data_IF_881719988221
#
_entry.id   IF_881719988221
#
_cell.length_a   1.000
_cell.length_b   1.000
_cell.length_c   1.000
_cell.angle_alpha   90.00
_cell.angle_beta   90.00
_cell.angle_gamma   90.00
#
_symmetry.space_group_name_H-M   'P 1'
#
loop_
_entity.id
_entity.type
_entity.pdbx_description
1 polymer ?
#
# COMPACT_ATOMS: atom_id res chain seq x y z
N UNK A 1 -52.10 -27.96 4.69
CA UNK A 1 -52.77 -28.13 5.62
C UNK A 1 -52.74 -26.84 6.42
N UNK A 2 -53.47 -26.50 7.32
CA UNK A 2 -53.59 -25.35 7.45
C UNK A 2 -53.22 -25.26 9.55
N UNK A 3 -53.14 -23.68 9.44
CA UNK A 3 -52.55 -23.14 11.36
C UNK A 3 -53.85 -23.64 12.45
N UNK A 4 -52.49 -23.61 13.70
CA UNK A 4 -53.17 -22.42 14.11
C UNK A 4 -51.84 -21.63 15.13
N UNK A 5 -52.28 -19.95 15.23
CA UNK A 5 -52.80 -19.05 15.92
C UNK A 5 -52.84 -19.13 17.04
N UNK A 6 -52.66 -18.21 17.82
CA UNK A 6 -52.80 -17.53 19.43
C UNK A 6 -52.63 -16.32 19.57
N UNK A 7 -52.94 -15.35 19.47
CA UNK A 7 -52.86 -14.17 20.09
C UNK A 7 -53.12 -13.75 21.65
N UNK A 8 -52.44 -12.88 21.95
CA UNK A 8 -53.02 -12.27 23.45
C UNK A 8 -52.46 -10.73 23.34
N UNK A 9 -53.57 -10.08 23.07
CA UNK A 9 -53.77 -8.26 23.60
C UNK A 9 -54.50 -8.31 24.51
N UNK A 10 -53.97 -7.69 25.68
CA UNK A 10 -54.91 -7.05 26.79
C UNK A 10 -54.54 -5.57 27.28
N UNK A 11 -55.21 -4.81 27.00
CA UNK A 11 -55.73 -3.52 26.86
C UNK A 11 -56.48 -3.28 28.94
N UNK A 12 -55.96 -2.01 29.21
CA UNK A 12 -56.98 -1.49 30.57
C UNK A 12 -55.79 -0.69 30.83
N UNK A 13 -55.58 0.73 30.56
CA UNK A 13 -56.70 1.89 31.13
C UNK A 13 -57.52 1.89 32.57
N UNK A 14 -56.70 3.24 33.33
CA UNK A 14 -57.74 3.91 34.05
C UNK A 14 -57.20 5.15 34.25
N UNK A 15 -57.97 6.08 34.26
CA UNK A 15 -57.94 7.29 34.42
C UNK A 15 -57.90 8.20 35.75
N UNK A 16 -57.54 9.45 35.73
CA UNK A 16 -58.19 9.91 37.16
C UNK A 16 -57.12 11.60 37.59
N UNK A 17 -56.93 13.08 36.57
CA UNK A 17 -57.63 14.11 37.33
C UNK A 17 -57.29 14.68 38.56
N UNK A 18 -56.22 15.85 37.59
CA UNK A 18 -56.92 17.17 37.47
C UNK A 18 -56.82 17.65 39.16
N UNK A 19 -56.02 19.12 39.47
CA UNK A 19 -56.77 20.46 40.06
C UNK A 19 -55.27 20.83 40.15
N UNK A 20 -55.17 22.07 39.42
CA UNK A 20 -54.55 22.89 39.48
C UNK A 20 -55.62 24.10 40.48
N UNK A 21 -54.37 25.17 41.30
CA UNK A 21 -54.97 26.03 42.02
C UNK A 21 -53.16 27.28 41.83
N UNK A 22 -53.66 28.20 41.08
CA UNK A 22 -52.69 29.79 40.86
C UNK A 22 -53.22 29.87 42.29
N UNK A 23 -52.02 31.13 43.04
CA UNK A 23 -52.11 32.04 43.86
C UNK A 23 -50.94 32.96 43.75
N UNK A 24 -50.59 34.39 42.78
CA UNK A 24 -49.66 35.03 42.94
C UNK A 24 -49.81 35.76 44.43
N UNK A 25 -48.62 36.53 44.90
CA UNK A 25 -48.69 38.26 45.43
C UNK A 25 -47.98 38.67 46.76
N UNK A 26 -46.31 38.88 46.86
CA UNK A 26 -45.73 39.75 47.99
C UNK A 26 -46.31 40.34 48.81
N UNK A 27 -45.20 40.44 49.59
CA UNK A 27 -44.52 41.79 50.61
C UNK A 27 -43.00 41.84 50.72
N UNK A 28 -42.29 42.61 49.60
CA UNK A 28 -41.78 44.15 49.74
C UNK A 28 -40.68 44.07 51.23
N UNK A 29 -39.34 44.26 50.99
CA UNK A 29 -38.53 45.94 51.22
C UNK A 29 -37.60 45.97 51.28
N UNK A 30 -36.95 47.07 50.11
CA UNK A 30 -35.80 47.99 50.20
C UNK A 30 -34.76 48.02 50.60
N UNK A 31 -33.49 48.33 50.18
CA UNK A 31 -33.06 49.36 49.18
C UNK A 31 -31.58 48.58 48.65
N UNK A 32 -30.99 48.92 47.43
CA UNK A 32 -30.68 50.49 47.37
C UNK A 32 -30.27 50.71 45.76
N UNK A 33 -30.01 51.77 44.65
CA UNK A 33 -29.60 51.78 43.36
C UNK A 33 -28.26 51.52 43.54
N UNK A 34 -27.99 50.40 42.17
CA UNK A 34 -26.63 51.29 41.59
C UNK A 34 -26.92 50.77 40.33
N UNK A 35 -26.52 51.73 39.34
CA UNK A 35 -27.10 51.57 37.87
C UNK A 35 -26.76 51.08 36.81
N UNK A 36 -27.90 50.94 36.12
CA UNK A 36 -27.95 49.66 35.08
C UNK A 36 -26.98 50.70 33.94
N UNK A 37 -26.10 49.66 33.59
CA UNK A 37 -24.96 50.24 32.48
C UNK A 37 -25.28 49.57 30.98
N UNK A 38 -25.16 50.62 30.41
CA UNK A 38 -26.12 50.62 28.58
C UNK A 38 -25.34 49.30 28.01
N UNK A 39 -26.51 48.01 28.04
CA UNK A 39 -25.95 46.90 26.88
C UNK A 39 -26.14 47.65 25.45
N UNK A 40 -25.29 48.06 25.25
CA UNK A 40 -25.06 48.16 23.55
C UNK A 40 -24.20 47.01 23.07
N UNK A 41 -25.83 46.02 22.29
CA UNK A 41 -25.56 45.17 21.53
C UNK A 41 -24.47 45.41 20.58
N UNK A 42 -22.90 44.57 20.63
CA UNK A 42 -22.12 44.77 19.66
C UNK A 42 -22.72 43.58 18.28
N UNK A 43 -22.89 44.15 17.35
CA UNK A 43 -23.13 43.43 16.38
C UNK A 43 -22.11 42.26 15.65
N UNK A 44 -21.16 42.40 16.02
CA UNK A 44 -19.67 41.97 15.69
C UNK A 44 -18.77 42.10 16.97
N UNK A 45 -18.35 40.92 17.86
CA UNK A 45 -16.91 40.71 18.67
C UNK A 45 -16.26 40.76 17.40
N UNK A 46 -15.71 41.43 16.58
CA UNK A 46 -14.56 40.68 16.67
C UNK A 46 -13.17 40.76 17.74
N UNK A 47 -12.36 39.45 17.82
CA UNK A 47 -11.71 39.20 18.89
C UNK A 47 -10.68 40.59 18.92
N UNK A 48 -10.73 41.15 20.36
CA UNK A 48 -9.55 41.96 20.62
C UNK A 48 -8.22 41.40 20.16
N UNK A 49 -8.13 42.90 19.20
CA UNK A 49 -6.66 42.88 18.79
C UNK A 49 -5.62 42.77 19.99
N UNK A 50 -5.56 41.69 20.85
CA UNK A 50 -4.50 41.79 22.00
C UNK A 50 -3.15 41.14 21.35
N UNK A 51 -1.94 41.49 22.05
CA UNK A 51 -0.53 41.07 21.79
C UNK A 51 -0.25 39.85 20.89
N UNK A 52 -0.74 39.46 20.02
CA UNK A 52 -0.81 37.94 19.42
C UNK A 52 0.65 38.02 18.19
N UNK A 53 1.37 38.04 18.79
CA UNK A 53 2.68 37.73 17.71
C UNK A 53 2.19 36.04 17.43
N UNK A 54 1.93 35.57 16.42
CA UNK A 54 1.59 34.65 15.55
C UNK A 54 2.50 33.07 15.99
N UNK A 55 4.02 33.82 15.95
CA UNK A 55 5.06 33.02 16.91
C UNK A 55 5.27 32.62 18.49
N UNK A 56 4.14 33.09 18.65
CA UNK A 56 4.06 32.78 20.07
C UNK A 56 2.84 31.22 20.23
N UNK A 57 2.01 31.67 19.22
CA UNK A 57 1.01 30.60 19.41
C UNK A 57 1.94 29.34 19.90
N UNK A 58 1.81 28.45 20.39
CA UNK A 58 1.67 26.63 20.71
C UNK A 58 0.68 26.19 20.03
N UNK A 59 1.17 25.45 18.85
CA UNK A 59 0.63 24.72 18.18
C UNK A 59 0.83 22.93 18.51
N UNK A 60 -0.06 22.28 19.18
CA UNK A 60 0.37 20.98 19.54
C UNK A 60 0.65 20.18 19.06
N UNK A 61 0.96 20.51 17.52
CA UNK A 61 1.21 19.21 16.06
C UNK A 61 2.37 20.06 15.47
N UNK A 62 3.01 20.99 15.73
CA UNK A 62 3.47 21.68 14.54
C UNK A 62 4.81 21.07 13.95
N UNK A 63 5.61 20.35 14.74
CA UNK A 63 6.44 18.68 14.81
C UNK A 63 5.91 18.29 13.74
N UNK A 64 4.93 17.10 13.44
CA UNK A 64 4.72 16.27 13.37
C UNK A 64 3.61 17.34 12.08
N UNK A 65 3.36 18.17 11.78
CA UNK A 65 2.82 18.61 10.25
C UNK A 65 3.70 19.01 9.35
N UNK A 66 4.72 19.83 9.95
CA UNK A 66 6.36 20.33 9.27
C UNK A 66 6.88 19.04 9.04
N UNK A 67 7.14 17.76 9.19
CA UNK A 67 7.35 16.91 8.84
C UNK A 67 6.93 15.74 7.90
N UNK A 68 5.82 15.80 8.00
CA UNK A 68 4.43 15.27 7.11
C UNK A 68 5.23 16.46 5.61
N UNK A 69 4.96 17.62 5.49
CA UNK A 69 5.04 18.27 3.95
C UNK A 69 6.30 18.15 3.81
N UNK A 70 7.42 17.41 4.70
CA UNK A 70 8.72 17.28 4.07
C UNK A 70 8.81 16.03 3.72
N UNK A 71 7.63 15.08 3.62
CA UNK A 71 7.72 13.45 3.25
C UNK A 71 7.13 13.40 2.24
N UNK A 72 8.00 11.60 2.09
CA UNK A 72 7.30 11.55 0.25
C UNK A 72 6.03 11.94 -0.03
N UNK A 73 4.86 11.54 0.57
CA UNK A 73 3.59 11.30 0.96
C UNK A 73 2.77 13.22 1.20
N UNK A 74 3.30 13.73 1.01
CA UNK A 74 2.82 14.91 0.35
C UNK A 74 3.79 16.06 -0.19
N UNK A 75 4.44 14.90 -1.35
CA UNK A 75 5.57 15.44 -2.33
C UNK A 75 4.84 15.72 -3.40
N UNK A 76 4.24 16.88 -3.56
CA UNK A 76 2.74 17.00 -4.63
C UNK A 76 4.01 16.99 -6.04
N UNK A 77 5.08 17.61 -5.72
CA UNK A 77 6.32 17.60 -7.29
C UNK A 77 6.59 16.13 -7.79
N UNK A 78 6.31 15.04 -7.07
CA UNK A 78 6.89 13.93 -7.05
C UNK A 78 5.81 13.41 -8.58
N UNK A 79 6.19 12.61 -8.85
CA UNK A 79 5.47 11.66 -10.29
C UNK A 79 4.71 10.87 -9.64
N UNK A 80 4.24 10.54 -8.69
CA UNK A 80 3.00 10.04 -8.11
C UNK A 80 1.94 10.81 -8.17
N UNK A 81 2.18 11.75 -7.92
CA UNK A 81 0.81 13.28 -7.46
C UNK A 81 1.19 14.15 -8.46
N UNK A 82 2.02 14.55 -9.73
CA UNK A 82 2.34 15.08 -10.64
C UNK A 82 1.28 14.67 -12.20
N UNK A 83 1.52 13.04 -11.77
CA UNK A 83 1.59 12.65 -13.96
C UNK A 83 0.27 13.15 -14.15
N UNK A 84 -0.95 13.65 -13.37
CA UNK A 84 -2.17 13.92 -14.45
C UNK A 84 -2.43 15.29 -14.43
N UNK A 85 -1.15 16.00 -14.32
CA UNK A 85 -1.22 17.42 -13.96
C UNK A 85 -1.71 18.22 -15.18
N UNK A 86 -0.99 17.89 -16.27
CA UNK A 86 -1.34 17.86 -17.76
C UNK A 86 -2.63 17.60 -17.94
N UNK A 87 -3.65 15.99 -17.57
CA UNK A 87 -4.71 15.90 -17.80
C UNK A 87 -5.73 16.28 -17.01
N UNK A 88 -5.37 17.63 -16.30
CA UNK A 88 -6.64 17.82 -15.05
C UNK A 88 -7.43 16.94 -14.34
N UNK A 89 -6.74 15.48 -14.91
CA UNK A 89 -7.59 14.97 -13.38
C UNK A 89 -7.07 13.55 -12.97
N UNK A 90 -7.03 13.20 -11.86
CA UNK A 90 -6.06 12.12 -11.48
C UNK A 90 -7.67 10.96 -11.48
N UNK A 91 -7.01 9.68 -12.72
CA UNK A 91 -8.21 9.00 -12.55
C UNK A 91 -8.70 7.91 -11.45
N UNK A 92 -10.18 7.34 -11.71
CA UNK A 92 -10.54 6.98 -10.17
C UNK A 92 -9.73 5.62 -9.87
N UNK A 93 -9.45 4.82 -11.31
CA UNK A 93 -8.29 3.55 -10.47
C UNK A 93 -6.75 4.40 -10.48
N UNK A 94 -6.66 5.14 -10.05
CA UNK A 94 -5.62 6.02 -9.51
C UNK A 94 -5.33 6.58 -8.11
N UNK A 95 -6.87 7.11 -8.06
CA UNK A 95 -7.07 8.51 -7.37
C UNK A 95 -7.05 7.64 -5.87
N UNK A 96 -7.29 6.62 -5.38
CA UNK A 96 -7.58 5.48 -4.26
C UNK A 96 -5.96 5.68 -3.83
N UNK A 97 -4.79 6.01 -4.61
CA UNK A 97 -3.51 5.81 -3.45
C UNK A 97 -2.93 6.86 -4.21
N UNK A 98 -3.09 7.86 -4.95
CA UNK A 98 -2.60 9.02 -5.04
C UNK A 98 -3.14 10.61 -4.79
N UNK A 99 -3.89 10.32 -4.07
CA UNK A 99 -4.99 11.78 -3.53
C UNK A 99 -5.68 11.48 -2.40
N UNK A 100 -5.55 12.05 -1.40
CA UNK A 100 -6.45 11.61 -0.43
C UNK A 100 -7.89 12.31 -0.36
N UNK A 101 -8.34 12.23 -1.80
CA UNK A 101 -9.88 12.64 -1.95
C UNK A 101 -10.35 11.31 -2.05
N UNK A 102 -9.36 10.81 -3.29
CA UNK A 102 -9.94 9.30 -4.08
C UNK A 102 -9.53 8.71 -2.06
N UNK A 103 -8.71 8.24 -2.19
CA UNK A 103 -8.61 7.91 -0.63
C UNK A 103 -10.24 7.44 0.22
N UNK A 104 -10.80 8.66 0.70
CA UNK A 104 -11.71 8.75 1.57
C UNK A 104 -12.47 8.38 0.59
N UNK A 105 -12.82 8.93 -0.57
CA UNK A 105 -14.16 8.69 -2.01
C UNK A 105 -14.32 6.86 -1.51
N UNK A 106 -13.24 6.19 -1.85
CA UNK A 106 -13.13 4.59 -2.15
C UNK A 106 -13.36 4.15 -0.56
N UNK A 107 -13.34 4.87 0.70
CA UNK A 107 -13.53 3.92 1.67
C UNK A 107 -15.03 4.66 1.80
N UNK A 108 -15.82 5.46 1.20
CA UNK A 108 -16.82 6.11 1.78
C UNK A 108 -16.79 7.21 2.79
N UNK A 109 -15.30 7.38 3.64
CA UNK A 109 -15.40 8.27 4.20
C UNK A 109 -15.46 9.99 4.10
N UNK A 110 -15.98 10.59 3.07
CA UNK A 110 -17.15 11.26 2.48
C UNK A 110 -18.32 11.31 1.99
N UNK A 111 -19.12 10.21 2.86
CA UNK A 111 -20.18 9.62 2.78
C UNK A 111 -20.34 9.28 1.24
N UNK A 112 -19.92 9.06 0.37
CA UNK A 112 -20.20 8.65 -0.86
C UNK A 112 -20.10 6.87 -0.67
N UNK A 113 -20.10 5.92 -1.80
CA UNK A 113 -20.83 4.42 -1.56
C UNK A 113 -19.19 4.05 -1.57
N UNK A 114 -18.53 3.33 -0.64
CA UNK A 114 -17.45 2.85 -0.34
C UNK A 114 -17.56 1.41 -1.51
N UNK A 115 -15.70 1.36 -1.80
CA UNK A 115 -15.58 0.16 -2.71
C UNK A 115 -15.08 0.46 -4.20
N UNK A 116 -15.34 1.86 -4.25
CA UNK A 116 -15.35 2.64 -5.89
C UNK A 116 -14.63 3.74 -5.72
N UNK A 117 -13.74 4.89 -6.51
CA UNK A 117 -13.69 6.33 -6.51
C UNK A 117 -15.03 6.89 -7.65
N UNK A 118 -15.49 7.82 -7.06
CA UNK A 118 -17.00 8.16 -7.54
C UNK A 118 -16.62 9.25 -8.69
N UNK A 119 -15.99 8.74 -9.51
CA UNK A 119 -15.35 9.51 -10.86
C UNK A 119 -14.25 10.59 -10.98
N UNK A 120 -13.86 11.85 -11.74
CA UNK A 120 -12.44 11.71 -11.55
C UNK A 120 -12.09 12.67 -11.03
N UNK A 121 -11.20 12.44 -9.78
CA UNK A 121 -10.27 13.13 -8.63
C UNK A 121 -9.63 14.69 -9.40
N UNK A 122 -9.47 16.28 -8.95
CA UNK A 122 -9.14 16.86 -8.94
C UNK A 122 -7.49 16.79 -8.91
N UNK A 123 -6.59 17.24 -9.71
CA UNK A 123 -5.13 17.25 -9.73
C UNK A 123 -4.89 18.20 -8.32
N UNK A 124 -3.17 18.13 -7.91
CA UNK A 124 -2.79 18.24 -7.02
C UNK A 124 -2.87 18.52 -5.48
N UNK A 125 -3.74 17.06 -5.09
CA UNK A 125 -4.07 16.20 -3.94
C UNK A 125 -2.90 15.16 -3.80
N UNK A 126 -2.78 15.01 -2.87
CA UNK A 126 -1.52 14.11 -1.66
C UNK A 126 -2.06 13.33 -1.39
N UNK A 127 -1.45 12.26 -0.25
CA UNK A 127 -1.44 11.53 1.22
C UNK A 127 -1.74 12.54 1.76
N UNK A 128 -3.16 12.96 2.21
CA UNK A 128 -3.03 14.15 2.96
C UNK A 128 -3.74 13.76 4.62
N UNK A 129 -3.54 14.81 5.35
CA UNK A 129 -3.96 14.20 6.89
C UNK A 129 -5.05 13.58 7.26
N UNK A 130 -6.35 13.87 6.10
CA UNK A 130 -7.27 12.66 6.41
C UNK A 130 -7.41 11.44 6.09
N UNK A 131 -6.39 10.98 5.08
CA UNK A 131 -5.99 9.81 4.83
C UNK A 131 -5.90 8.85 6.49
N UNK A 132 -5.38 9.05 7.27
CA UNK A 132 -4.36 8.70 8.76
C UNK A 132 -5.75 8.83 9.39
N UNK A 133 -6.40 10.15 9.85
CA UNK A 133 -6.71 11.14 10.64
C UNK A 133 -8.42 11.28 10.65
N UNK A 134 -9.01 11.05 9.27
CA UNK A 134 -10.27 10.78 9.09
C UNK A 134 -11.25 9.94 10.26
N UNK A 135 -12.33 10.41 11.27
CA UNK A 135 -12.63 10.04 12.23
C UNK A 135 -13.23 8.53 11.83
N UNK A 136 -13.90 8.36 10.97
CA UNK A 136 -14.33 6.82 10.16
C UNK A 136 -13.40 6.05 9.51
N UNK A 137 -11.96 6.12 9.76
CA UNK A 137 -10.92 5.17 9.48
C UNK A 137 -11.18 4.29 10.12
N UNK A 138 -11.09 4.04 11.25
CA UNK A 138 -10.97 3.12 12.42
C UNK A 138 -12.54 2.11 12.32
N UNK A 139 -13.54 2.59 11.32
CA UNK A 139 -14.65 1.94 10.89
C UNK A 139 -13.89 0.86 9.81
N UNK A 140 -13.00 1.02 9.51
CA UNK A 140 -12.72 0.03 8.17
C UNK A 140 -12.25 -0.94 8.87
N UNK A 141 -13.18 -2.14 8.81
CA UNK A 141 -12.61 -3.82 9.80
C UNK A 141 -11.99 -4.68 9.16
N UNK A 142 -11.14 -4.35 7.42
CA UNK A 142 -10.56 -5.21 6.31
C UNK A 142 -10.80 -4.15 5.16
N UNK A 143 -9.43 -5.11 4.21
CA UNK A 143 -8.63 -4.75 2.97
C UNK A 143 -9.16 -5.35 1.75
N UNK A 144 -9.13 -5.37 0.90
CA UNK A 144 -9.29 -6.44 -0.21
C UNK A 144 -7.98 -6.68 -0.86
N UNK A 145 -7.19 -7.20 -1.19
CA UNK A 145 -5.78 -7.29 -2.07
C UNK A 145 -6.15 -7.66 -3.44
N UNK A 146 -5.41 -7.44 -4.25
CA UNK A 146 -5.59 -7.92 -5.48
C UNK A 146 -5.54 -9.65 -5.90
N UNK A 147 -5.39 -10.25 -4.99
CA UNK A 147 -4.98 -11.48 -5.16
C UNK A 147 -6.39 -12.20 -4.69
N UNK A 148 -7.60 -11.02 -4.35
CA UNK A 148 -8.64 -11.14 -3.65
C UNK A 148 -8.61 -11.88 -1.93
N UNK A 149 -7.97 -12.16 -1.77
CA UNK A 149 -7.88 -11.73 -0.32
C UNK A 149 -8.53 -10.84 0.48
N UNK A 150 -9.23 -10.66 1.53
CA UNK A 150 -9.92 -10.16 2.16
C UNK A 150 -8.90 -10.32 3.70
N UNK A 151 -8.53 -8.99 3.86
CA UNK A 151 -7.40 -9.48 5.21
C UNK A 151 -7.96 -8.39 6.00
N UNK A 152 -8.48 -8.71 7.26
CA UNK A 152 -8.76 -7.85 8.40
C UNK A 152 -8.13 -6.99 8.63
N UNK A 153 -8.01 -5.65 8.72
CA UNK A 153 -7.42 -4.24 9.91
C UNK A 153 -7.92 -3.38 10.85
N UNK A 154 -6.84 -2.81 11.85
CA UNK A 154 -7.58 -2.59 12.77
C UNK A 154 -6.58 -0.96 12.76
N UNK A 155 -7.74 0.02 12.94
CA UNK A 155 -6.98 1.81 13.07
C UNK A 155 -6.21 1.75 11.76
N UNK A 156 -5.01 2.62 11.60
CA UNK A 156 -4.01 3.30 11.05
C UNK A 156 -3.65 1.84 9.78
N UNK A 157 -3.52 0.34 10.29
CA UNK A 157 -3.29 0.01 9.27
C UNK A 157 -4.19 -0.17 8.08
N UNK A 158 -5.13 0.26 8.17
CA UNK A 158 -6.12 0.39 7.16
C UNK A 158 -5.70 1.17 5.79
N UNK A 159 -5.07 2.65 6.14
CA UNK A 159 -4.45 3.45 5.33
C UNK A 159 -3.11 2.76 4.59
N UNK A 160 -2.09 2.11 5.54
CA UNK A 160 -0.82 1.45 4.98
C UNK A 160 -1.17 0.26 4.15
N UNK A 161 -2.32 -0.68 4.23
CA UNK A 161 -2.51 -1.70 3.37
C UNK A 161 -3.33 -1.18 2.34
N UNK A 162 -4.03 -0.37 2.47
CA UNK A 162 -4.70 -0.07 0.86
C UNK A 162 -3.99 0.08 -0.15
N UNK A 163 -3.01 1.30 -0.13
CA UNK A 163 -1.58 1.61 -1.23
C UNK A 163 -0.55 0.57 -1.14
N UNK A 164 -0.46 0.08 -0.17
CA UNK A 164 0.65 -0.91 -0.06
C UNK A 164 0.40 -2.26 -0.47
N UNK A 165 -0.52 -2.73 -0.82
CA UNK A 165 -0.63 -4.00 -1.73
C UNK A 165 -0.62 -4.23 -3.05
N UNK A 166 -0.42 -3.26 -3.80
CA UNK A 166 -0.08 -3.44 -5.49
C UNK A 166 -1.36 -3.22 -6.13
N UNK A 167 -1.06 -2.91 -7.22
CA UNK A 167 -2.36 -3.62 -8.15
C UNK A 167 -2.62 -4.76 -9.24
N UNK A 168 -1.81 -5.80 -9.13
CA UNK A 168 -1.79 -7.44 -9.46
C UNK A 168 -1.36 -8.17 -8.52
N UNK A 169 -1.98 -9.20 -8.58
CA UNK A 169 -1.30 -10.20 -7.98
C UNK A 169 -0.89 -11.78 -8.82
N UNK A 170 -0.21 -12.79 -8.64
CA UNK A 170 -0.02 -13.80 -9.00
C UNK A 170 -0.78 -14.22 -9.55
N UNK A 171 -2.48 -14.23 -9.03
CA UNK A 171 -3.46 -14.83 -10.02
C UNK A 171 -4.02 -14.25 -10.76
N UNK A 172 -3.78 -12.75 -10.94
CA UNK A 172 -3.69 -12.09 -12.28
C UNK A 172 -3.15 -12.54 -13.67
N UNK A 173 -1.38 -13.15 -13.46
CA UNK A 173 -0.58 -13.75 -14.10
C UNK A 173 -1.24 -15.01 -14.78
N UNK A 174 -1.48 -16.13 -13.39
CA UNK A 174 -2.28 -17.23 -13.50
C UNK A 174 -3.08 -17.52 -14.63
N UNK A 175 -4.35 -16.07 -14.72
CA UNK A 175 -5.84 -16.17 -15.18
C UNK A 175 -5.17 -15.68 -17.00
N UNK A 176 -4.05 -14.83 -16.94
CA UNK A 176 -3.20 -14.49 -18.28
C UNK A 176 -2.92 -15.70 -18.94
N UNK A 177 -2.30 -16.01 -18.70
CA UNK A 177 -1.25 -17.21 -19.02
C UNK A 177 -1.87 -18.93 -19.24
N UNK A 178 -3.39 -19.10 -18.19
CA UNK A 178 -3.46 -20.44 -18.39
C UNK A 178 -3.75 -21.09 -19.83
N UNK A 179 -3.93 -22.23 -19.68
CA UNK A 179 -3.80 -23.16 -20.98
C UNK A 179 -2.90 -22.93 -22.13
N UNK A 180 -1.96 -22.32 -21.80
CA UNK A 180 -0.99 -21.82 -23.04
C UNK A 180 0.07 -22.36 -22.78
N UNK A 181 0.24 -22.14 -23.79
CA UNK A 181 2.15 -23.49 -23.38
C UNK A 181 3.25 -22.44 -23.26
N UNK A 182 4.22 -22.99 -22.23
CA UNK A 182 5.00 -22.20 -21.55
C UNK A 182 6.18 -21.14 -22.37
N UNK A 183 5.81 -21.96 -22.99
CA UNK A 183 7.72 -20.97 -24.53
C UNK A 183 7.05 -20.95 -25.12
N UNK A 184 6.17 -20.86 -25.77
CA UNK A 184 5.65 -19.96 -27.14
C UNK A 184 5.16 -18.67 -26.84
N UNK A 185 5.98 -17.46 -27.24
CA UNK A 185 5.81 -16.47 -27.18
C UNK A 185 3.74 -16.40 -27.79
N UNK A 186 3.16 -15.27 -27.31
CA UNK A 186 1.81 -14.90 -27.51
C UNK A 186 1.52 -13.01 -27.67
N UNK A 187 1.35 -12.57 -28.62
CA UNK A 187 0.79 -11.33 -28.86
C UNK A 187 -0.02 -10.66 -27.75
N UNK A 188 -0.78 -11.58 -27.52
CA UNK A 188 -1.70 -11.43 -26.53
C UNK A 188 -1.66 -11.16 -25.27
N UNK A 189 -0.44 -11.60 -24.74
CA UNK A 189 0.64 -11.24 -23.64
C UNK A 189 1.09 -9.82 -23.50
N UNK A 190 1.30 -9.08 -22.13
CA UNK A 190 2.00 -8.05 -22.16
C UNK A 190 2.29 -8.15 -20.59
N UNK A 191 3.41 -7.43 -19.84
CA UNK A 191 4.18 -7.09 -19.01
C UNK A 191 2.97 -6.72 -18.02
N UNK A 192 2.76 -7.54 -17.44
CA UNK A 192 2.06 -7.18 -15.76
C UNK A 192 3.00 -6.63 -14.98
N UNK A 193 2.44 -5.72 -14.71
CA UNK A 193 3.58 -4.72 -13.50
C UNK A 193 2.49 -5.14 -12.02
N UNK A 194 3.06 -5.25 -10.93
CA UNK A 194 2.35 -5.35 -9.56
C UNK A 194 1.99 -4.30 -8.99
N UNK A 195 2.75 -3.32 -9.42
CA UNK A 195 3.18 -1.87 -9.44
C UNK A 195 4.12 -1.60 -8.02
N UNK A 196 4.22 -0.15 -7.63
CA UNK A 196 4.68 -0.01 -6.82
C UNK A 196 4.98 -0.43 -5.30
N UNK A 197 6.22 -0.25 -4.10
CA UNK A 197 6.02 -0.11 -2.93
C UNK A 197 4.82 -1.13 -2.54
N UNK A 198 5.47 -2.36 -2.41
CA UNK A 198 4.33 -3.42 -2.34
C UNK A 198 4.49 -4.44 -0.85
N UNK A 199 5.05 -3.06 -0.09
CA UNK A 199 5.36 -3.43 1.27
C UNK A 199 4.19 -4.88 2.15
N UNK A 200 3.33 -3.76 2.00
CA UNK A 200 1.57 -4.49 2.13
C UNK A 200 1.82 -6.28 1.79
N UNK A 201 1.63 -6.51 0.61
CA UNK A 201 1.31 -7.41 -0.25
C UNK A 201 2.52 -8.39 -0.09
N UNK A 202 4.02 -7.94 0.18
CA UNK A 202 5.48 -8.82 0.81
C UNK A 202 4.93 -9.23 2.25
N UNK A 203 4.56 -8.61 3.59
CA UNK A 203 4.47 -8.47 4.62
C UNK A 203 3.38 -9.85 4.74
N UNK A 204 2.60 -9.74 3.78
CA UNK A 204 1.47 -11.23 4.30
C UNK A 204 1.91 -12.29 3.64
N UNK A 205 2.97 -12.49 2.58
CA UNK A 205 3.58 -13.61 2.22
C UNK A 205 2.55 -14.60 1.11
N UNK A 206 3.06 -15.70 1.51
CA UNK A 206 2.38 -16.92 1.33
C UNK A 206 0.59 -16.47 1.64
N UNK A 207 0.45 -15.96 2.78
CA UNK A 207 -1.29 -15.70 2.62
C UNK A 207 -1.65 -14.99 1.93
N UNK A 208 -0.89 -13.57 1.45
CA UNK A 208 -1.15 -12.35 0.57
C UNK A 208 -1.50 -12.64 0.01
N UNK A 209 -0.49 -14.19 -1.40
CA UNK A 209 -0.57 -14.45 -2.32
C UNK A 209 -0.05 -13.19 -3.56
N UNK A 210 0.43 -12.20 -3.03
CA UNK A 210 0.96 -10.85 -3.90
C UNK A 210 2.07 -11.73 -5.05
N UNK A 211 2.93 -12.46 -5.07
CA UNK A 211 3.64 -13.26 -6.28
C UNK A 211 3.13 -14.09 -6.68
N UNK A 212 3.19 -14.70 -7.94
CA UNK A 212 2.95 -15.94 -8.71
C UNK A 212 4.03 -17.20 -7.84
N UNK A 213 2.64 -18.12 -7.42
CA UNK A 213 3.10 -19.06 -6.27
C UNK A 213 3.10 -20.24 -7.23
N UNK A 214 4.05 -21.26 -7.22
CA UNK A 214 3.82 -22.38 -8.23
C UNK A 214 3.40 -23.43 -7.51
N UNK A 215 2.53 -24.72 -8.52
CA UNK A 215 1.59 -25.26 -7.28
C UNK A 215 2.07 -25.92 -6.46
N UNK A 216 3.39 -26.66 -7.02
CA UNK A 216 3.86 -27.67 -6.16
C UNK A 216 4.99 -27.04 -5.08
N UNK A 217 4.88 -26.24 -4.74
CA UNK A 217 5.95 -24.93 -3.97
C UNK A 217 5.10 -24.59 -2.61
N UNK A 218 5.68 -24.60 -1.24
CA UNK A 218 4.85 -24.02 -0.33
C UNK A 218 5.78 -22.91 -0.32
N UNK A 219 5.11 -21.65 0.48
CA UNK A 219 5.28 -20.18 0.67
C UNK A 219 5.30 -20.39 2.10
N UNK A 220 5.82 -19.25 2.60
CA UNK A 220 6.02 -18.50 3.77
C UNK A 220 5.26 -17.69 3.81
N UNK A 221 4.09 -17.88 4.79
CA UNK A 221 3.16 -16.66 5.13
C UNK A 221 3.51 -15.50 5.77
N UNK A 222 2.32 -14.83 6.26
CA UNK A 222 2.63 -13.28 7.07
C UNK A 222 3.93 -14.00 7.88
N UNK A 223 4.98 -12.68 7.88
CA UNK A 223 5.85 -12.37 8.66
C UNK A 223 5.62 -11.99 9.45
N UNK A 224 6.54 -12.60 10.89
CA UNK A 224 6.04 -12.05 12.27
C UNK A 224 7.17 -11.28 13.20
N UNK A 225 7.62 -10.36 12.78
CA UNK A 225 8.90 -9.60 13.70
C UNK A 225 8.25 -10.02 15.20
N UNK A 226 9.87 -9.96 16.14
CA UNK A 226 9.97 -9.93 17.53
C UNK A 226 8.81 -8.99 17.75
N UNK A 227 8.23 -9.06 19.43
CA UNK A 227 7.55 -7.39 19.92
C UNK A 227 9.08 -7.04 19.95
N UNK A 228 8.97 -5.15 20.32
CA UNK A 228 7.81 -4.81 20.33
C UNK A 228 7.06 -4.61 18.13
N UNK A 229 7.85 -5.06 17.52
CA UNK A 229 7.23 -4.78 16.01
C UNK A 229 5.87 -5.53 15.77
N UNK A 230 5.20 -5.13 14.97
CA UNK A 230 4.30 -5.94 15.37
C UNK A 230 2.90 -5.47 14.07
N UNK A 231 3.27 -3.87 13.64
CA UNK A 231 2.46 -2.83 12.73
C UNK A 231 3.72 -2.35 11.64
N UNK A 232 3.01 -1.87 11.03
CA UNK A 232 3.71 -0.94 9.94
C UNK A 232 4.16 0.43 10.87
N UNK A 233 3.59 1.26 11.09
CA UNK A 233 3.61 2.26 12.76
C UNK A 233 4.64 1.71 13.77
N UNK A 234 5.03 0.46 14.12
CA UNK A 234 5.85 0.32 14.88
C UNK A 234 7.32 0.11 14.78
N UNK A 235 7.42 0.79 13.17
CA UNK A 235 8.97 0.56 12.86
C UNK A 235 8.84 2.30 11.82
N UNK A 236 7.94 2.27 10.70
CA UNK A 236 7.77 3.45 10.02
C UNK A 236 7.32 4.61 11.02
N UNK A 237 7.71 5.59 11.14
CA UNK A 237 6.83 7.25 11.78
C UNK A 237 6.39 7.59 10.21
N UNK A 238 4.90 7.68 10.77
CA UNK A 238 4.31 7.98 9.81
C UNK A 238 4.58 9.21 9.11
N UNK A 239 4.85 10.48 10.21
CA UNK A 239 5.18 11.53 9.53
C UNK A 239 6.07 11.95 8.64
N UNK A 240 7.44 11.21 9.44
CA UNK A 240 8.73 11.41 8.80
C UNK A 240 8.51 10.29 7.59
N UNK A 241 8.78 9.29 7.61
CA UNK A 241 8.54 8.21 6.67
C UNK A 241 9.54 7.29 6.93
N UNK A 242 10.62 7.70 8.21
CA UNK A 242 11.89 7.24 8.53
C UNK A 242 11.59 5.90 9.37
N UNK A 243 12.65 4.94 9.38
CA UNK A 243 12.51 3.58 10.06
C UNK A 243 13.02 4.12 11.25
N UNK A 244 12.44 3.61 12.52
CA UNK A 244 12.76 3.99 13.78
C UNK A 244 13.86 2.31 14.04
N UNK A 245 15.19 2.63 14.04
CA UNK A 245 16.19 1.37 14.17
C UNK A 245 16.22 0.54 15.66
N UNK A 246 16.40 1.74 16.54
CA UNK A 246 16.62 1.21 17.85
C UNK A 246 15.94 -0.06 18.29
N UNK A 247 14.75 -0.04 17.67
CA UNK A 247 13.96 -1.15 18.36
C UNK A 247 14.77 -2.67 18.24
N UNK A 248 15.31 -2.84 17.03
CA UNK A 248 16.01 -3.78 16.60
C UNK A 248 17.38 -3.99 17.17
N UNK A 249 17.60 -3.29 17.41
CA UNK A 249 19.09 -3.02 18.03
C UNK A 249 18.95 -4.44 19.34
N UNK A 250 17.73 -4.47 20.23
CA UNK A 250 17.29 -5.25 21.11
C UNK A 250 17.97 -6.51 21.08
N UNK A 251 17.59 -7.07 19.67
CA UNK A 251 18.11 -8.57 19.08
C UNK A 251 18.90 -8.50 17.60
N UNK A 252 19.06 -7.43 16.96
CA UNK A 252 20.34 -7.27 16.27
C UNK A 252 21.13 -6.50 16.16
N UNK A 253 22.37 -6.99 16.31
CA UNK A 253 23.99 -6.34 16.19
C UNK A 253 24.02 -5.89 14.86
N UNK A 254 23.58 -4.83 14.43
CA UNK A 254 23.76 -4.23 13.21
C UNK A 254 23.61 -2.60 13.38
N UNK A 255 24.49 -2.11 12.39
CA UNK A 255 24.56 -0.50 12.06
C UNK A 255 22.81 -0.10 11.00
N UNK A 256 22.30 -0.95 10.36
CA UNK A 256 21.15 -0.45 9.66
C UNK A 256 20.50 -1.72 9.97
N UNK A 257 19.01 -1.23 9.69
CA UNK A 257 18.13 -2.32 9.10
C UNK A 257 18.82 -3.17 7.59
N UNK A 258 19.36 -2.90 6.65
CA UNK A 258 20.10 -3.62 5.72
C UNK A 258 21.38 -4.85 5.97
N UNK A 259 21.60 -4.53 7.40
CA UNK A 259 22.61 -5.40 7.63
C UNK A 259 22.15 -6.49 8.77
N UNK A 260 20.93 -6.37 8.78
CA UNK A 260 20.58 -7.71 9.64
C UNK A 260 20.54 -9.06 9.08
N UNK A 261 20.93 -9.86 9.51
CA UNK A 261 20.76 -11.21 9.21
C UNK A 261 19.65 -12.14 10.22
N UNK A 262 19.13 -13.13 10.16
CA UNK A 262 18.66 -13.58 11.45
C UNK A 262 19.39 -15.05 11.16
N UNK A 263 20.02 -15.83 10.04
CA UNK A 263 20.35 -17.27 10.20
C UNK A 263 21.51 -16.82 9.30
N UNK A 264 22.20 -17.53 9.94
CA UNK A 264 23.89 -17.86 8.94
C UNK A 264 24.12 -18.79 7.81
N UNK A 265 23.36 -17.97 7.34
CA UNK A 265 22.88 -18.96 6.01
C UNK A 265 22.83 -18.08 5.07
N UNK A 266 23.79 -17.79 3.77
CA UNK A 266 23.76 -17.02 2.41
C UNK A 266 22.95 -18.06 1.17
N UNK A 267 21.90 -17.07 0.84
CA UNK A 267 21.45 -17.85 -0.35
C UNK A 267 21.19 -17.83 -1.19
N UNK A 268 22.53 -16.74 -2.04
CA UNK A 268 23.11 -16.33 -3.60
C UNK A 268 23.92 -17.66 -3.69
N UNK A 269 24.28 -18.34 -3.08
CA UNK A 269 25.45 -18.98 -3.76
C UNK A 269 26.62 -18.77 -3.20
N UNK A 270 27.10 -17.70 -2.49
CA UNK A 270 28.16 -16.58 -2.39
C UNK A 270 28.98 -17.22 -0.91
N UNK A 271 27.94 -17.83 -0.59
CA UNK A 271 28.23 -18.42 1.34
C UNK A 271 28.82 -17.04 2.24
N UNK A 272 28.48 -16.29 1.74
CA UNK A 272 29.43 -14.70 2.07
C UNK A 272 27.88 -14.33 3.20
N UNK A 273 28.37 -15.00 4.81
CA UNK A 273 27.32 -14.25 5.87
C UNK A 273 27.94 -13.16 6.50
N UNK A 274 28.66 -12.40 5.80
CA UNK A 274 29.27 -10.91 6.53
C UNK A 274 28.57 -9.66 6.24
N UNK A 275 27.24 -10.32 5.19
CA UNK A 275 26.34 -9.43 4.60
C UNK A 275 25.31 -9.59 5.49
N UNK A 276 24.54 -8.54 5.18
CA UNK A 276 22.55 -8.49 5.37
C UNK A 276 22.01 -9.43 4.68
N UNK A 277 20.73 -9.63 5.16
CA UNK A 277 20.22 -10.73 4.23
C UNK A 277 19.31 -9.80 3.11
N UNK A 278 19.01 -8.49 2.93
CA UNK A 278 19.24 -7.91 1.79
C UNK A 278 20.15 -8.50 0.47
N UNK A 279 21.67 -8.25 0.94
CA UNK A 279 22.13 -8.91 -0.11
C UNK A 279 21.59 -10.02 -0.74
N UNK A 280 21.55 -11.07 -0.46
CA UNK A 280 21.51 -12.26 -1.37
C UNK A 280 20.07 -11.90 -2.14
N UNK A 281 18.76 -11.12 -1.42
CA UNK A 281 17.78 -11.14 -1.81
C UNK A 281 17.96 -10.28 -3.51
N UNK A 282 18.89 -9.45 -3.38
CA UNK A 282 19.68 -8.62 -4.65
C UNK A 282 20.40 -8.90 -5.45
N UNK A 283 21.28 -10.31 -5.01
CA UNK A 283 21.96 -10.81 -6.17
C UNK A 283 21.23 -12.14 -6.83
N UNK A 284 20.22 -12.77 -6.40
CA UNK A 284 19.16 -13.59 -6.64
C UNK A 284 18.28 -12.63 -7.13
N UNK A 285 17.70 -11.61 -7.63
CA UNK A 285 17.13 -10.70 -8.35
C UNK A 285 17.98 -10.50 -9.33
N UNK A 286 18.83 -9.63 -9.02
CA UNK A 286 20.42 -9.70 -10.37
C UNK A 286 19.91 -11.46 -11.17
N UNK A 287 20.41 -12.24 -10.64
CA UNK A 287 20.41 -13.48 -11.08
C UNK A 287 19.19 -13.44 -12.30
N UNK A 288 17.74 -14.07 -11.57
CA UNK A 288 16.70 -14.03 -12.18
C UNK A 288 16.64 -12.69 -13.52
N UNK A 289 16.89 -11.69 -13.30
CA UNK A 289 16.59 -10.59 -14.43
C UNK A 289 17.85 -10.93 -15.32
N UNK A 290 18.98 -11.41 -15.53
CA UNK A 290 19.52 -12.05 -15.88
C UNK A 290 19.18 -13.63 -16.87
N UNK A 291 19.10 -14.45 -16.09
CA UNK A 291 18.26 -15.21 -16.77
C UNK A 291 16.96 -14.94 -17.70
N UNK A 292 16.00 -13.63 -17.11
CA UNK A 292 14.95 -13.72 -18.06
C UNK A 292 15.32 -13.21 -19.18
N UNK A 293 16.45 -12.32 -19.25
CA UNK A 293 17.18 -11.57 -20.49
C UNK A 293 17.78 -12.86 -21.44
N UNK A 294 18.42 -14.16 -20.91
CA UNK A 294 19.04 -15.16 -21.51
C UNK A 294 17.75 -16.07 -21.93
N UNK A 295 16.71 -16.22 -21.42
CA UNK A 295 15.60 -16.86 -21.95
C UNK A 295 15.37 -16.65 -23.53
N UNK A 296 14.72 -15.33 -22.81
CA UNK A 296 13.93 -14.24 -23.93
C UNK A 296 14.87 -14.15 -25.10
N UNK A 297 16.22 -14.37 -24.87
CA UNK A 297 17.18 -14.33 -26.39
C UNK A 297 16.95 -16.21 -26.70
N UNK A 298 17.68 -16.76 -26.13
CA UNK A 298 18.06 -18.20 -26.36
C UNK A 298 17.07 -18.91 -26.54
N UNK A 299 15.81 -18.64 -26.13
CA UNK A 299 14.88 -19.86 -26.10
C UNK A 299 13.24 -19.29 -26.52
N UNK A 300 13.19 -17.83 -26.36
CA UNK A 300 12.11 -17.33 -27.23
C UNK A 300 12.87 -16.79 -28.68
N UNK A 301 13.46 -16.07 -28.92
CA UNK A 301 14.16 -16.21 -29.93
C UNK A 301 14.10 -14.61 -29.97
N UNK A 302 13.87 -13.61 -29.25
CA UNK A 302 13.10 -11.87 -28.60
C UNK A 302 13.75 -11.63 -28.28
N UNK A 303 14.78 -10.85 -27.79
CA UNK A 303 16.08 -10.60 -26.71
C UNK A 303 15.25 -8.87 -25.96
N UNK A 304 15.34 -9.24 -25.14
CA UNK A 304 14.27 -8.26 -24.14
C UNK A 304 15.40 -7.61 -23.18
N UNK A 305 15.29 -6.20 -23.16
CA UNK A 305 16.13 -4.59 -22.47
C UNK A 305 14.91 -4.43 -21.30
N UNK A 306 15.34 -4.48 -19.80
CA UNK A 306 14.58 -3.88 -19.01
C UNK A 306 15.11 -2.59 -18.63
N UNK A 307 14.32 -1.64 -18.31
CA UNK A 307 15.22 -0.07 -18.05
C UNK A 307 13.72 0.91 -17.47
N UNK A 308 14.09 1.13 -15.71
CA UNK A 308 13.22 1.10 -14.88
C UNK A 308 12.70 2.70 -15.04
N UNK A 309 13.42 3.61 -15.81
CA UNK A 309 13.24 4.59 -16.01
C UNK A 309 12.21 5.01 -16.62
N UNK A 310 11.47 4.17 -17.31
CA UNK A 310 10.04 4.67 -18.19
C UNK A 310 9.38 3.28 -18.38
N UNK A 311 7.73 3.54 -19.16
CA UNK A 311 7.59 2.86 -19.13
C UNK A 311 7.23 2.37 -20.36
N UNK A 312 6.53 1.28 -21.00
CA UNK A 312 6.78 -0.11 -20.00
C UNK A 312 7.79 -0.85 -19.34
N UNK A 313 8.79 -0.78 -19.40
CA UNK A 313 9.85 -1.09 -18.63
C UNK A 313 10.42 -2.02 -19.23
N UNK A 314 9.96 -2.88 -19.85
CA UNK A 314 10.54 -3.95 -21.20
C UNK A 314 10.59 -3.72 -22.59
N UNK A 315 11.69 -3.55 -23.19
CA UNK A 315 11.59 -3.39 -24.75
C UNK A 315 11.93 -4.28 -25.43
N UNK A 316 12.43 -4.24 -26.63
CA UNK A 316 12.33 -5.34 -27.29
C UNK A 316 13.96 -4.98 -27.89
N UNK A 317 14.94 -5.84 -28.01
CA UNK A 317 16.43 -5.71 -28.65
C UNK A 317 16.26 -6.59 -29.71
N UNK A 318 15.44 -7.00 -30.98
CA UNK A 318 15.25 -7.26 -31.90
C UNK A 318 16.54 -7.80 -32.87
N UNK A 319 17.73 -6.92 -32.70
CA UNK A 319 18.74 -7.25 -33.46
C UNK A 319 20.23 -7.53 -32.85
N UNK A 320 19.73 -7.90 -31.12
CA UNK A 320 20.75 -8.10 -30.41
C UNK A 320 21.67 -7.24 -30.02
N UNK A 321 21.92 -6.09 -30.21
CA UNK A 321 22.78 -5.44 -29.92
C UNK A 321 22.94 -4.70 -28.63
N UNK A 322 21.90 -4.57 -27.73
CA UNK A 322 21.89 -4.65 -26.23
C UNK A 322 21.66 -3.00 -25.96
N UNK A 323 20.81 -2.44 -27.18
CA UNK A 323 20.12 -0.95 -27.29
C UNK A 323 18.78 -1.21 -27.62
N UNK A 324 17.88 -0.65 -26.66
CA UNK A 324 16.53 -0.25 -27.03
C UNK A 324 16.11 0.10 -28.29
N UNK A 325 15.06 -0.85 -28.91
CA UNK A 325 14.57 -0.76 -30.37
C UNK A 325 13.86 0.76 -30.61
N UNK A 326 14.10 1.22 -31.88
CA UNK A 326 13.22 2.28 -31.74
C UNK A 326 12.42 2.55 -33.36
N UNK A 327 11.71 2.64 -33.00
CA UNK A 327 10.71 2.78 -34.30
C UNK A 327 9.72 4.08 -34.24
N UNK A 328 10.41 5.11 -35.18
CA UNK A 328 9.52 6.68 -35.79
C UNK A 328 9.99 7.32 -34.42
N UNK A 329 11.51 7.23 -33.52
CA UNK A 329 11.77 8.14 -32.54
C UNK A 329 11.30 7.75 -31.12
N UNK A 330 10.57 6.40 -31.14
CA UNK A 330 9.66 6.26 -29.82
C UNK A 330 10.41 4.65 -29.57
N UNK A 331 10.41 4.44 -28.02
CA UNK A 331 11.01 2.55 -27.96
C UNK A 331 9.76 1.76 -28.18
N UNK A 332 10.28 0.52 -28.78
CA UNK A 332 9.65 -0.79 -28.73
C UNK A 332 9.68 -1.49 -27.57
N UNK A 333 8.06 -1.40 -27.31
CA UNK A 333 7.33 -2.33 -26.21
C UNK A 333 8.13 -3.91 -26.53
N UNK A 334 8.60 -4.47 -25.13
CA UNK A 334 8.05 -5.94 -26.05
C UNK A 334 7.41 -6.94 -25.75
N UNK A 335 6.85 -7.53 -26.84
CA UNK A 335 5.48 -8.24 -26.86
C UNK A 335 5.83 -9.55 -27.42
N UNK A 336 6.53 -10.40 -27.05
CA UNK A 336 7.77 -11.34 -27.40
C UNK A 336 7.11 -12.63 -25.47
N UNK A 337 6.40 -12.07 -25.02
CA UNK A 337 6.08 -12.66 -23.72
C UNK A 337 5.62 -13.99 -23.93
N UNK A 338 6.22 -14.71 -23.42
CA UNK A 338 5.37 -16.27 -22.87
C UNK A 338 4.74 -16.30 -21.34
N UNK A 339 4.27 -17.35 -21.25
CA UNK A 339 3.76 -17.37 -19.87
C UNK A 339 4.51 -17.83 -18.84
N UNK A 340 5.54 -18.40 -19.57
CA UNK A 340 7.02 -18.80 -18.03
C UNK A 340 7.72 -17.33 -17.53
N UNK A 341 7.93 -16.32 -18.77
CA UNK A 341 8.54 -15.28 -19.08
C UNK A 341 7.78 -13.99 -18.27
N UNK A 342 6.50 -14.22 -18.17
CA UNK A 342 5.72 -13.22 -17.96
C UNK A 342 5.68 -13.81 -16.41
N UNK A 343 5.46 -15.03 -15.68
CA UNK A 343 5.65 -14.99 -14.38
C UNK A 343 6.53 -14.90 -13.76
N UNK A 344 7.73 -14.95 -14.24
CA UNK A 344 9.34 -14.91 -13.68
C UNK A 344 9.63 -13.46 -13.56
N UNK A 345 9.36 -12.76 -14.30
CA UNK A 345 8.86 -11.06 -14.87
C UNK A 345 8.32 -10.45 -13.95
N UNK A 346 7.13 -11.07 -13.51
CA UNK A 346 6.36 -10.66 -12.32
C UNK A 346 6.17 -10.90 -11.21
N UNK A 347 7.44 -12.12 -10.51
CA UNK A 347 7.88 -12.21 -9.61
C UNK A 347 9.36 -11.53 -8.99
N UNK A 348 10.03 -11.22 -9.81
CA UNK A 348 10.94 -10.16 -10.00
C UNK A 348 10.88 -8.62 -9.88
N UNK A 349 9.98 -8.57 -10.56
CA UNK A 349 9.17 -7.01 -10.54
C UNK A 349 8.42 -6.41 -9.17
N UNK A 350 7.64 -7.77 -8.33
CA UNK A 350 7.25 -7.93 -7.43
C UNK A 350 8.31 -7.50 -6.10
N UNK A 351 9.21 -8.23 -5.66
CA UNK A 351 10.59 -8.05 -5.64
C UNK A 351 11.62 -6.63 -4.97
N UNK A 352 11.49 -6.54 -6.32
CA UNK A 352 12.20 -5.36 -6.78
C UNK A 352 11.48 -4.02 -6.76
N UNK A 353 10.08 -4.15 -6.54
CA UNK A 353 9.16 -2.91 -6.10
C UNK A 353 9.00 -3.19 -4.42
N UNK A 354 9.44 -3.37 -3.87
CA UNK A 354 9.68 -3.40 -2.11
C UNK A 354 10.83 -3.28 -1.67
N UNK A 355 11.10 -1.72 -1.84
CA UNK A 355 12.56 -1.66 -1.38
C UNK A 355 12.76 -2.26 0.68
N UNK A 356 11.82 -2.50 1.04
CA UNK A 356 12.15 -3.41 2.51
C UNK A 356 11.81 -4.84 2.44
N UNK A 357 11.79 -5.71 1.16
CA UNK A 357 11.52 -7.03 1.19
C UNK A 357 12.37 -7.34 2.45
N UNK A 358 13.52 -7.03 2.47
CA UNK A 358 14.29 -8.01 3.26
C UNK A 358 14.03 -7.81 5.03
N UNK A 359 13.48 -6.98 5.46
CA UNK A 359 12.80 -6.59 6.49
C UNK A 359 10.94 -7.02 6.76
N UNK A 360 10.29 -7.16 5.79
CA UNK A 360 8.89 -7.37 5.58
C UNK A 360 8.85 -8.65 5.28
N UNK A 361 9.47 -9.37 4.76
CA UNK A 361 9.46 -11.30 4.72
C UNK A 361 10.53 -11.87 3.48
N UNK A 362 11.59 -11.47 3.76
CA UNK A 362 12.47 -11.94 3.46
C UNK A 362 13.01 -13.22 2.80
N UNK A 363 12.11 -14.90 3.69
CA UNK A 363 11.88 -15.76 3.55
C UNK A 363 10.88 -15.67 2.23
N UNK A 364 10.09 -15.31 1.93
CA UNK A 364 9.01 -15.23 0.70
C UNK A 364 9.51 -15.10 0.25
N UNK A 365 10.13 -13.88 0.23
CA UNK A 365 10.78 -12.96 -1.01
C UNK A 365 11.78 -14.18 -1.87
N UNK A 366 12.95 -15.25 -1.02
CA UNK A 366 13.99 -15.77 -1.66
C UNK A 366 13.09 -16.96 -2.36
N UNK A 367 12.15 -17.27 -1.68
CA UNK A 367 11.30 -18.56 -2.23
C UNK A 367 10.74 -17.94 -3.72
N UNK A 368 9.92 -16.83 -3.92
CA UNK A 368 9.78 -16.37 -5.12
C UNK A 368 10.84 -16.49 -6.10
N UNK A 369 12.14 -15.61 -5.32
CA UNK A 369 13.40 -15.21 -6.60
C UNK A 369 14.04 -17.21 -6.96
N UNK A 370 14.15 -18.03 -5.92
CA UNK A 370 14.59 -18.83 -6.11
C UNK A 370 13.78 -19.89 -6.90
N UNK A 371 12.21 -20.08 -6.62
CA UNK A 371 11.23 -20.79 -8.33
C UNK A 371 10.99 -20.45 -9.15
N UNK A 372 11.83 -18.66 -9.06
CA UNK A 372 11.78 -18.05 -10.70
C UNK A 372 12.24 -18.66 -11.29
N UNK A 373 13.89 -18.76 -10.68
CA UNK A 373 15.05 -19.34 -11.20
C UNK A 373 14.98 -20.63 -12.24
N UNK A 374 14.85 -21.42 -10.72
CA UNK A 374 14.62 -22.81 -10.85
C UNK A 374 13.82 -23.54 -12.54
N UNK A 375 12.67 -22.42 -12.16
CA UNK A 375 11.54 -22.37 -13.71
C UNK A 375 12.35 -22.05 -15.16
N UNK A 376 13.01 -21.05 -14.89
CA UNK A 376 14.16 -20.59 -16.07
C UNK A 376 15.41 -21.55 -16.40
N UNK A 377 15.57 -22.46 -15.28
CA UNK A 377 16.67 -23.24 -15.25
C UNK A 377 17.07 -24.33 -16.27
N UNK A 378 15.63 -25.18 -16.51
CA UNK A 378 15.41 -25.96 -17.27
C UNK A 378 15.23 -25.53 -18.70
N UNK A 379 14.41 -24.95 -19.07
CA UNK A 379 15.08 -24.46 -20.55
C UNK A 379 15.85 -24.10 -21.42
N UNK A 380 16.67 -23.40 -19.88
CA UNK A 380 18.28 -22.69 -20.14
C UNK A 380 19.15 -24.01 -20.32
N UNK A 381 19.01 -25.02 -19.93
CA UNK A 381 20.32 -26.14 -19.35
C UNK A 381 21.06 -25.25 -18.29
N UNK A 382 20.56 -25.13 -17.26
CA UNK A 382 21.20 -24.33 -16.26
C UNK A 382 20.90 -25.50 -15.44
N UNK A 383 22.06 -25.82 -14.06
CA UNK A 383 21.85 -26.76 -13.14
C UNK A 383 21.89 -25.92 -11.96
N UNK A 384 20.49 -26.46 -11.03
CA UNK A 384 20.35 -25.58 -10.01
C UNK A 384 21.08 -25.97 -8.97
N UNK A 385 21.68 -27.22 -9.12
CA UNK A 385 22.94 -27.21 -7.77
C UNK A 385 24.40 -26.59 -8.16
N UNK A 386 24.83 -25.78 -9.44
CA UNK A 386 26.05 -25.35 -9.62
C UNK A 386 25.81 -24.03 -9.40
N UNK A 387 24.43 -23.29 -9.14
CA UNK A 387 23.97 -22.05 -8.26
C UNK A 387 24.66 -22.20 -7.36
N UNK A 388 24.39 -22.96 -6.40
CA UNK A 388 24.14 -23.23 -4.61
C UNK A 388 23.07 -22.30 -4.27
N UNK A 389 22.22 -22.07 -4.53
CA UNK A 389 21.24 -21.17 -4.10
C UNK A 389 20.29 -21.99 -3.03
N UNK A 390 20.03 -21.19 -2.09
CA UNK A 390 19.42 -21.85 -0.76
C UNK A 390 17.71 -21.27 -1.31
N UNK A 391 16.92 -21.98 -1.13
CA UNK A 391 15.38 -21.50 -0.80
C UNK A 391 14.84 -21.11 0.19
#
# INVERSE_FOLDING_TARGET
MPLPSSNFSMSLSFAGALAAIFFFGQAASQTANEVAEDETLIPFALPQSGPFTPAEIEIDNDKAISDWFRSAHANAASESFSHWDDDGEVRPACATCHSGEGFRDFHGLDGTEAGVVNGPIDVGGVVDCGTCHNAGLAEIAEVTFPSGLVHPVTGVEASCLTCHQGRAAGQTVERATTDMALDEPNSDLSFINPHYATAAATWLGGYGRAGFQYEDRTYSGRFFHARPVASCNSCHEPHTLEVAFEPCLTCHEANSPQDIRIARQSYDGSGDTSVGIRSDIMSNAGTLLGMIEDYSRDVVGAPVIYDGTRYPYFFADANGDGVIDMVDGAPVAYKSWTPRSLRTAFNWKLVTADPGNYAHNPQYTLELLYDSIDDLSAPLGVDMEELDLLR
#
